data_IF_830211177399
#
_entry.id   IF_830211177399
#
_cell.length_a   1.000
_cell.length_b   1.000
_cell.length_c   1.000
_cell.angle_alpha   90.00
_cell.angle_beta   90.00
_cell.angle_gamma   90.00
#
_symmetry.space_group_name_H-M   'P 1'
#
loop_
_entity.id
_entity.type
_entity.pdbx_description
1 polymer ?
#
# COMPACT_ATOMS: atom_id res chain seq x y z
N UNK A 1 4.35 3.40 -0.08
CA UNK A 1 4.22 2.69 -1.58
C UNK A 1 3.85 3.39 -2.59
N UNK A 2 2.99 5.24 -2.34
CA UNK A 2 2.98 5.91 -3.18
C UNK A 2 3.98 6.41 -4.02
N UNK A 3 5.23 6.29 -3.56
CA UNK A 3 6.46 6.54 -3.94
C UNK A 3 7.30 5.66 -5.00
N UNK A 4 6.48 5.10 -5.59
CA UNK A 4 6.95 3.80 -6.45
C UNK A 4 6.90 3.91 -7.63
N UNK A 5 5.71 4.62 -7.45
CA UNK A 5 5.40 4.71 -9.40
C UNK A 5 5.88 5.55 -10.06
N UNK A 6 6.77 6.79 -9.18
CA UNK A 6 7.56 7.63 -9.96
C UNK A 6 8.78 7.18 -9.76
N UNK A 7 9.33 6.28 -9.16
CA UNK A 7 10.93 5.61 -9.30
C UNK A 7 10.75 5.00 -10.62
N UNK A 8 9.45 4.26 -10.99
CA UNK A 8 9.66 3.87 -12.49
C UNK A 8 9.84 4.44 -13.71
N UNK A 9 9.80 5.72 -13.52
CA UNK A 9 10.21 6.91 -14.37
C UNK A 9 11.85 7.13 -14.47
N UNK A 10 12.44 6.41 -14.09
CA UNK A 10 13.92 6.47 -13.91
C UNK A 10 14.61 5.32 -14.38
N UNK A 11 14.75 4.64 -14.91
CA UNK A 11 15.72 3.69 -15.35
C UNK A 11 16.95 3.51 -14.57
N UNK A 12 17.23 4.55 -14.44
CA UNK A 12 18.78 4.73 -13.25
C UNK A 12 18.48 4.48 -11.92
N UNK A 13 17.35 4.18 -11.61
CA UNK A 13 17.37 4.19 -10.09
C UNK A 13 16.28 2.57 -9.69
N UNK A 14 16.24 2.12 -11.12
CA UNK A 14 15.55 0.58 -10.99
C UNK A 14 16.54 -0.56 -10.20
N UNK A 15 18.20 -0.73 -10.01
CA UNK A 15 18.95 -1.38 -9.53
C UNK A 15 19.58 -0.25 -8.33
N UNK A 16 19.23 0.91 -7.63
CA UNK A 16 19.91 1.17 -7.08
C UNK A 16 19.30 0.24 -5.95
N UNK A 17 20.05 0.74 -4.71
CA UNK A 17 19.47 -0.11 -3.35
C UNK A 17 18.31 1.23 -2.49
N UNK A 18 17.76 0.07 -2.10
CA UNK A 18 16.47 0.60 -1.33
C UNK A 18 16.64 1.13 0.00
N UNK A 19 16.63 2.35 0.93
CA UNK A 19 16.52 1.95 2.09
C UNK A 19 15.30 2.25 2.65
N UNK A 20 14.99 1.05 3.46
CA UNK A 20 13.87 1.08 4.52
C UNK A 20 14.53 0.74 6.12
N UNK A 21 13.15 1.30 7.22
CA UNK A 21 13.41 0.99 8.54
C UNK A 21 12.84 -0.73 8.64
N UNK A 22 14.32 -0.89 9.57
CA UNK A 22 13.96 -2.35 10.27
C UNK A 22 12.84 -2.80 11.18
N UNK A 23 12.12 -1.52 11.99
CA UNK A 23 11.80 -2.01 12.62
C UNK A 23 10.07 -2.04 11.76
N UNK A 24 9.71 -2.10 10.80
CA UNK A 24 8.38 -2.53 10.06
C UNK A 24 8.50 -4.00 10.07
N UNK A 25 7.04 -4.55 10.64
CA UNK A 25 5.96 -5.87 10.51
C UNK A 25 6.83 -6.55 8.57
N UNK A 26 6.94 -7.72 9.11
CA UNK A 26 7.81 -8.50 7.77
C UNK A 26 6.78 -8.31 6.89
N UNK A 27 5.41 -8.59 6.69
CA UNK A 27 4.68 -8.26 5.69
C UNK A 27 4.47 -6.95 5.25
N UNK A 28 5.18 -5.86 5.89
CA UNK A 28 5.16 -4.80 4.58
C UNK A 28 6.23 -5.00 3.72
N UNK A 29 7.68 -6.01 3.64
CA UNK A 29 8.50 -6.01 3.08
C UNK A 29 7.72 -7.08 1.57
N UNK A 30 6.94 -7.84 2.25
CA UNK A 30 6.47 -9.17 1.10
C UNK A 30 5.21 -7.73 0.33
N UNK A 31 5.08 -6.88 0.66
CA UNK A 31 4.05 -5.89 0.23
C UNK A 31 5.00 -5.08 -0.98
N UNK A 32 6.19 -4.86 -0.10
CA UNK A 32 6.93 -3.95 -1.39
C UNK A 32 7.45 -4.77 -2.79
N UNK A 33 7.42 -5.96 -2.16
CA UNK A 33 7.69 -6.96 -2.93
C UNK A 33 7.03 -7.49 -3.81
N UNK A 34 5.99 -7.47 -3.73
CA UNK A 34 4.54 -7.62 -4.13
C UNK A 34 4.41 -6.18 -5.77
N UNK A 35 4.85 -4.82 -5.56
CA UNK A 35 5.12 -3.81 -6.06
C UNK A 35 6.40 -3.93 -6.72
N UNK A 36 6.87 -5.22 -7.49
CA UNK A 36 8.16 -5.72 -7.87
C UNK A 36 9.52 -5.19 -7.70
N UNK A 37 9.81 -4.34 -6.29
CA UNK A 37 10.83 -4.34 -5.58
C UNK A 37 11.52 -5.46 -5.09
N UNK A 38 12.36 -5.93 -5.35
CA UNK A 38 13.04 -7.26 -5.11
C UNK A 38 13.74 -7.12 -3.35
N UNK A 39 13.32 -8.29 -2.63
CA UNK A 39 14.53 -7.69 -1.33
C UNK A 39 15.65 -7.85 -0.92
N UNK A 40 16.16 -8.21 -2.15
CA UNK A 40 17.65 -8.08 -2.23
C UNK A 40 18.35 -7.36 -2.61
N UNK A 41 17.69 -6.11 -2.50
CA UNK A 41 17.62 -4.51 -3.05
C UNK A 41 17.41 -3.54 -1.64
N UNK A 42 16.87 -4.15 -0.77
CA UNK A 42 16.37 -3.90 0.88
C UNK A 42 18.10 -3.29 1.40
N UNK A 43 18.52 -2.32 1.93
CA UNK A 43 19.46 -2.28 3.13
C UNK A 43 18.24 -1.54 4.27
N UNK A 44 18.54 -2.41 5.38
CA UNK A 44 17.43 -1.94 6.16
C UNK A 44 18.21 -1.22 7.43
N UNK A 45 17.49 -0.39 7.80
CA UNK A 45 18.17 0.91 8.76
C UNK A 45 17.77 0.66 9.84
N UNK A 46 18.33 0.41 11.15
CA UNK A 46 17.61 0.81 12.24
C UNK A 46 17.73 2.76 12.95
N UNK A 47 16.21 1.86 13.48
CA UNK A 47 15.68 3.42 14.25
C UNK A 47 16.98 4.32 14.57
N UNK A 48 17.70 3.80 16.39
CA UNK A 48 18.98 4.29 16.63
C UNK A 48 19.61 4.59 15.69
N UNK A 49 20.23 3.85 14.87
CA UNK A 49 21.86 4.16 14.08
C UNK A 49 21.37 5.34 12.54
N UNK A 50 22.00 6.43 12.71
CA UNK A 50 22.48 7.51 11.46
C UNK A 50 23.05 6.93 10.69
N UNK A 51 22.60 6.90 9.39
CA UNK A 51 23.11 6.47 8.26
C UNK A 51 23.59 7.65 7.29
N UNK A 52 25.10 7.67 7.03
CA UNK A 52 25.87 8.39 6.10
C UNK A 52 25.18 8.13 4.69
N UNK A 53 24.57 8.55 3.46
CA UNK A 53 24.69 7.90 2.29
C UNK A 53 25.38 9.22 1.83
N UNK A 54 26.24 8.79 0.59
CA UNK A 54 26.79 9.73 -0.49
C UNK A 54 25.85 10.54 -1.51
N UNK A 55 24.88 9.83 -1.95
CA UNK A 55 23.88 10.70 -2.71
C UNK A 55 22.66 9.91 -2.35
N UNK A 56 21.71 10.63 -2.30
CA UNK A 56 20.12 10.08 -1.70
C UNK A 56 19.02 10.39 -2.88
N UNK A 57 18.48 9.57 -3.17
CA UNK A 57 17.28 9.45 -4.21
C UNK A 57 15.99 9.66 -3.58
N UNK A 58 14.91 10.88 -3.21
CA UNK A 58 13.56 10.95 -2.77
C UNK A 58 12.53 11.15 -3.92
N UNK A 59 11.64 9.94 -3.84
CA UNK A 59 10.63 10.78 -4.81
C UNK A 59 9.77 11.16 -3.84
N UNK A 60 8.88 12.02 -4.16
CA UNK A 60 7.82 12.74 -3.62
C UNK A 60 6.79 11.45 -3.44
N UNK A 61 5.74 12.10 -2.44
CA UNK A 61 4.43 11.55 -2.49
C UNK A 61 3.54 11.48 -3.49
N UNK A 62 3.40 10.42 -4.57
CA UNK A 62 1.82 10.02 -5.49
C UNK A 62 0.58 10.61 -4.59
N UNK A 63 0.52 10.62 -3.48
CA UNK A 63 -0.74 10.91 -2.62
C UNK A 63 -0.35 12.18 -1.45
N UNK A 64 -1.47 12.95 -1.56
CA UNK A 64 -1.16 14.13 -0.23
C UNK A 64 -2.37 14.38 -0.03
N UNK A 65 -2.42 14.18 1.57
CA UNK A 65 -3.43 14.41 2.18
C UNK A 65 -3.33 16.12 2.86
N UNK A 66 -3.95 17.02 2.60
CA UNK A 66 -3.60 18.69 3.16
C UNK A 66 -4.06 18.48 4.47
N UNK A 67 -4.11 19.90 5.41
CA UNK A 67 -4.48 19.67 6.96
C UNK A 67 -5.88 19.42 7.02
N UNK A 68 -6.31 19.02 8.25
CA UNK A 68 -7.45 18.56 8.52
C UNK A 68 -8.42 19.37 7.71
N UNK A 69 -8.55 20.61 8.14
CA UNK A 69 -9.05 21.76 7.50
C UNK A 69 -9.50 21.88 5.85
N UNK A 70 -8.28 21.08 4.71
CA UNK A 70 -8.20 21.53 3.41
C UNK A 70 -8.99 20.30 3.27
N UNK A 71 -10.22 20.47 1.96
CA UNK A 71 -10.49 19.59 1.13
C UNK A 71 -9.79 19.13 0.48
N UNK A 72 -8.96 19.18 0.35
CA UNK A 72 -7.63 19.20 -1.29
C UNK A 72 -6.77 17.99 -0.81
N UNK A 73 -7.60 16.63 -0.27
CA UNK A 73 -6.96 15.29 -0.65
C UNK A 73 -6.68 15.37 -2.29
N UNK A 74 -5.22 15.39 -2.51
CA UNK A 74 -5.13 15.04 -3.92
C UNK A 74 -4.57 12.78 -3.99
N UNK A 75 -4.82 12.63 -5.12
CA UNK A 75 -4.60 11.32 -5.45
C UNK A 75 -3.83 11.25 -7.25
N UNK A 76 -2.32 10.78 -6.89
CA UNK A 76 -2.07 11.20 -8.95
C UNK A 76 -3.21 9.11 -8.66
N UNK A 77 -3.74 9.88 -9.77
CA UNK A 77 -4.86 8.62 -10.53
C UNK A 77 -3.80 7.29 -11.68
N UNK A 78 -3.01 7.84 -12.21
CA UNK A 78 -1.83 7.22 -12.40
C UNK A 78 -0.93 6.30 -11.99
N UNK A 79 -0.57 6.59 -10.79
CA UNK A 79 0.37 5.88 -9.62
C UNK A 79 -0.73 4.80 -9.59
N UNK A 80 -1.76 5.43 -8.79
CA UNK A 80 -2.89 3.89 -8.41
C UNK A 80 -3.16 3.13 -9.50
N UNK A 81 -2.95 3.36 -10.45
CA UNK A 81 -3.39 2.55 -11.67
C UNK A 81 -1.75 1.74 -12.07
N UNK A 82 -0.83 1.81 -12.00
CA UNK A 82 0.30 1.22 -12.19
C UNK A 82 0.67 0.28 -10.73
N UNK A 83 0.37 1.00 -9.28
CA UNK A 83 0.13 0.16 -8.18
C UNK A 83 -0.21 -1.35 -8.51
N UNK A 84 -1.60 -1.14 -8.76
CA UNK A 84 -2.75 -1.75 -9.48
C UNK A 84 -2.45 -2.95 -10.29
N UNK A 85 -1.92 -2.67 -11.45
CA UNK A 85 -1.00 -3.55 -12.61
C UNK A 85 0.12 -4.48 -12.33
N UNK A 86 0.95 -3.60 -11.32
CA UNK A 86 2.29 -4.24 -10.96
C UNK A 86 1.65 -5.49 -9.72
N UNK A 87 0.74 -5.18 -8.74
CA UNK A 87 0.09 -6.19 -7.84
C UNK A 87 -0.22 -7.25 -8.72
N UNK A 88 -0.98 -7.01 -9.35
CA UNK A 88 -2.39 -8.51 -10.89
C UNK A 88 -1.06 -9.17 -11.63
N UNK A 89 0.55 -8.68 -11.96
CA UNK A 89 1.05 -9.22 -12.62
C UNK A 89 1.31 -10.65 -11.43
N UNK A 90 1.85 -9.98 -10.46
CA UNK A 90 2.88 -10.66 -9.20
C UNK A 90 1.63 -11.97 -8.29
N UNK A 91 0.30 -11.50 -9.14
CA UNK A 91 -0.96 -12.04 -7.92
C UNK A 91 -1.68 -12.98 -9.39
N UNK A 92 -1.48 -14.27 -9.25
CA UNK A 92 -2.82 -14.72 -9.62
C UNK A 92 -4.42 -14.68 -8.53
N UNK A 93 -5.01 -13.90 -9.17
CA UNK A 93 -6.26 -13.67 -8.71
C UNK A 93 -6.94 -15.09 -8.87
N UNK A 94 -7.71 -15.54 -8.09
CA UNK A 94 -8.62 -16.46 -8.55
C UNK A 94 -9.94 -15.84 -9.27
N UNK A 95 -10.63 -16.86 -10.11
CA UNK A 95 -11.78 -16.72 -10.95
C UNK A 95 -12.68 -15.61 -10.38
N UNK A 96 -13.32 -14.24 -10.77
CA UNK A 96 -13.65 -13.80 -9.62
C UNK A 96 -15.73 -14.31 -9.76
N UNK A 97 -15.56 -15.72 -8.85
CA UNK A 97 -16.70 -15.84 -8.37
C UNK A 97 -18.08 -15.22 -7.12
N UNK A 98 -17.10 -14.31 -6.57
CA UNK A 98 -17.68 -14.36 -5.07
C UNK A 98 -17.30 -12.65 -4.74
N UNK A 99 -18.73 -12.15 -4.29
CA UNK A 99 -18.48 -10.45 -3.70
C UNK A 99 -17.88 -10.89 -2.45
N UNK A 100 -17.28 -10.11 -1.94
CA UNK A 100 -16.95 -10.20 -0.43
C UNK A 100 -16.74 -8.78 0.44
N UNK A 101 -17.38 -8.69 1.16
CA UNK A 101 -17.41 -7.47 2.20
C UNK A 101 -16.11 -7.66 3.30
N UNK A 102 -15.13 -6.84 3.48
CA UNK A 102 -14.25 -7.16 4.76
C UNK A 102 -14.68 -6.82 5.44
N UNK A 103 -15.20 -6.70 6.71
CA UNK A 103 -15.38 -5.86 7.76
C UNK A 103 -14.07 -6.11 8.85
N UNK A 104 -14.34 -4.60 9.11
CA UNK A 104 -12.71 -4.30 10.44
C UNK A 104 -13.02 -5.51 11.73
N UNK A 105 -12.13 -5.93 12.32
CA UNK A 105 -12.39 -6.37 13.45
C UNK A 105 -12.56 -5.32 14.67
N UNK A 106 -13.59 -5.94 15.66
CA UNK A 106 -13.88 -4.50 16.60
C UNK A 106 -12.65 -4.02 17.16
N UNK A 107 -12.98 -2.60 17.20
CA UNK A 107 -11.36 -2.09 17.63
C UNK A 107 -11.99 -1.09 18.85
N UNK A 108 -11.21 -0.33 19.62
CA UNK A 108 -11.77 0.52 20.68
C UNK A 108 -12.08 1.90 19.89
N UNK A 109 -11.95 2.23 19.02
CA UNK A 109 -11.86 3.76 18.37
C UNK A 109 -13.14 3.61 17.07
N UNK A 110 -13.32 2.38 15.88
CA UNK A 110 -13.74 2.41 14.76
C UNK A 110 -14.74 1.37 14.56
N UNK A 111 -16.07 1.35 15.59
CA UNK A 111 -17.00 0.35 15.22
C UNK A 111 -18.01 0.83 14.11
N UNK A 112 -18.38 -0.11 13.52
CA UNK A 112 -19.82 0.26 12.65
C UNK A 112 -20.69 -0.11 13.67
N UNK A 113 -21.77 1.39 14.16
CA UNK A 113 -22.76 0.85 15.08
C UNK A 113 -23.89 0.18 14.40
N UNK A 114 -24.22 -0.03 13.13
CA UNK A 114 -25.34 -1.13 12.08
C UNK A 114 -24.33 -2.03 11.79
N UNK A 115 -23.53 -2.80 11.97
CA UNK A 115 -22.72 -3.78 10.89
C UNK A 115 -23.84 -5.30 11.03
N UNK A 116 -25.24 -5.10 12.12
CA UNK A 116 -25.34 -6.45 11.42
C UNK A 116 -26.74 -5.89 10.40
N UNK A 117 -27.37 -5.04 10.47
CA UNK A 117 -28.10 -4.29 9.40
C UNK A 117 -27.56 -4.36 7.94
N UNK A 118 -25.95 -3.94 7.75
CA UNK A 118 -25.32 -4.01 7.06
C UNK A 118 -24.95 -5.39 6.61
N UNK A 119 -25.05 -6.27 7.62
CA UNK A 119 -24.44 -7.57 7.06
C UNK A 119 -25.42 -8.01 6.09
N UNK A 120 -27.37 -7.94 7.01
CA UNK A 120 -28.40 -8.32 6.10
C UNK A 120 -28.18 -7.88 4.88
N UNK A 121 -28.44 -6.27 4.67
CA UNK A 121 -28.52 -5.96 3.35
C UNK A 121 -27.71 -6.47 2.39
N UNK A 122 -26.16 -6.45 2.91
CA UNK A 122 -24.95 -6.79 1.84
C UNK A 122 -25.88 -8.81 1.22
N UNK A 123 -25.83 -9.42 2.28
CA UNK A 123 -26.22 -10.62 1.85
C UNK A 123 -27.93 -10.40 0.81
N UNK A 124 -28.16 -9.64 0.98
CA UNK A 124 -29.45 -9.38 -0.30
C UNK A 124 -29.20 -9.19 -1.61
N UNK A 125 -27.62 -8.55 -1.82
CA UNK A 125 -27.04 -8.69 -2.98
C UNK A 125 -25.58 -9.45 -2.95
N UNK A 126 -26.12 -10.87 -2.73
CA UNK A 126 -25.23 -12.23 -2.45
C UNK A 126 -23.87 -11.73 -2.10
N UNK A 127 -23.28 -10.83 -0.96
CA UNK A 127 -22.03 -10.50 -0.42
C UNK A 127 -21.80 -11.61 0.73
N UNK A 128 -20.73 -12.30 0.40
CA UNK A 128 -19.75 -13.40 1.81
C UNK A 128 -19.31 -12.02 2.74
N UNK A 129 -19.91 -12.36 3.99
CA UNK A 129 -19.74 -11.38 5.08
C UNK A 129 -18.58 -12.17 6.14
N UNK A 130 -17.24 -11.86 5.49
CA UNK A 130 -16.24 -12.27 6.45
C UNK A 130 -15.48 -11.02 7.52
#
# INVERSE_FOLDING_TARGET
MSRIPIYDRFDQLNNLPVLIYDGLPGRYYDFIELFGIKKSRFILIPETSPVKVKKLWMAPSAMYRGHYSDETAFIWKEAVFSLRSRAMKNFSLPPKTERIYLKRSPSRHRNIANIQEIGELLKSFDFNFS
#
